data_IF_969883967344
#
_entry.id   IF_969883967344
#
_cell.length_a   1.000
_cell.length_b   1.000
_cell.length_c   1.000
_cell.angle_alpha   90.00
_cell.angle_beta   90.00
_cell.angle_gamma   90.00
#
_symmetry.space_group_name_H-M   'P 1'
#
loop_
_entity.id
_entity.type
_entity.pdbx_description
1 polymer ?
#
# COMPACT_ATOMS: atom_id res chain seq x y z
N UNK A 1 -12.63 -3.64 -13.95
CA UNK A 1 -11.62 -4.44 -13.10
C UNK A 1 -10.66 -3.54 -12.08
N UNK A 2 -11.21 -3.29 -10.93
CA UNK A 2 -10.75 -2.29 -9.90
C UNK A 2 -9.57 -2.67 -9.39
N UNK A 3 -9.01 -1.08 -8.70
CA UNK A 3 -7.66 -2.16 -7.81
C UNK A 3 -8.00 -2.56 -6.93
N UNK A 4 -7.65 -3.99 -6.61
CA UNK A 4 -8.10 -5.11 -5.98
C UNK A 4 -6.90 -5.20 -4.34
N UNK A 5 -6.69 -4.09 -4.41
CA UNK A 5 -5.23 -3.70 -3.33
C UNK A 5 -5.37 -2.85 -2.63
N UNK A 6 -6.63 -2.00 -1.96
CA UNK A 6 -6.66 -0.84 -1.06
C UNK A 6 -7.29 -1.48 0.13
N UNK A 7 -6.74 -0.89 1.53
CA UNK A 7 -7.34 -0.41 2.91
C UNK A 7 -8.03 0.93 2.61
N UNK A 8 -9.24 1.46 2.77
CA UNK A 8 -9.82 2.41 3.34
C UNK A 8 -10.41 2.73 4.41
N UNK A 9 -9.73 3.30 5.19
CA UNK A 9 -10.50 3.44 6.65
C UNK A 9 -10.94 4.89 6.62
N UNK A 10 -12.19 5.07 6.56
CA UNK A 10 -13.28 6.43 6.35
C UNK A 10 -12.89 7.38 7.52
N UNK A 11 -12.76 6.99 8.50
CA UNK A 11 -12.23 7.47 10.35
C UNK A 11 -11.15 7.38 10.18
N UNK A 12 -10.08 7.27 9.77
CA UNK A 12 -8.91 7.74 10.13
C UNK A 12 -8.19 8.05 9.04
N UNK A 13 -8.80 8.53 8.03
CA UNK A 13 -7.83 8.74 6.48
C UNK A 13 -6.79 8.07 6.18
N UNK A 14 -6.57 7.21 6.28
CA UNK A 14 -5.43 6.75 5.99
C UNK A 14 -5.36 5.39 4.95
N UNK A 15 -4.94 5.48 4.10
CA UNK A 15 -4.63 4.44 2.54
C UNK A 15 -3.40 3.56 2.37
N UNK A 16 -3.29 2.11 2.48
CA UNK A 16 -2.24 1.19 2.30
C UNK A 16 -2.13 1.19 0.47
N UNK A 17 -1.42 0.93 0.00
CA UNK A 17 -1.08 0.50 -1.52
C UNK A 17 -0.15 -0.66 -1.71
N UNK A 18 -0.63 -1.52 -2.40
CA UNK A 18 0.38 -2.49 -1.97
C UNK A 18 1.25 -2.63 -3.82
N UNK A 19 2.33 -2.57 -4.18
CA UNK A 19 2.10 -2.29 -5.38
C UNK A 19 3.42 -3.35 -5.77
N UNK A 20 2.39 -4.13 -6.75
CA UNK A 20 2.91 -5.12 -7.10
C UNK A 20 3.23 -5.37 -8.92
N UNK A 21 3.57 -5.68 -9.80
CA UNK A 21 4.08 -5.45 -11.21
C UNK A 21 2.61 -5.58 -11.95
N UNK A 22 1.54 -6.13 -11.48
CA UNK A 22 0.25 -5.80 -11.93
C UNK A 22 -0.42 -5.04 -11.22
N UNK A 23 -0.19 -4.38 -10.37
CA UNK A 23 -0.52 -2.72 -9.77
C UNK A 23 -0.09 -2.34 -10.85
N UNK A 24 1.43 -2.04 -11.26
CA UNK A 24 2.26 -1.36 -12.10
C UNK A 24 1.23 -1.40 -13.70
N UNK A 25 0.75 -2.39 -13.90
CA UNK A 25 0.35 -2.69 -15.43
C UNK A 25 -1.26 -2.21 -15.25
N UNK A 26 -1.66 -2.01 -14.31
CA UNK A 26 -3.02 -1.62 -14.40
C UNK A 26 -3.20 0.14 -14.40
N UNK A 27 -4.11 0.31 -15.70
CA UNK A 27 -4.35 1.81 -15.30
C UNK A 27 -5.56 2.30 -14.92
N UNK A 28 -6.40 1.72 -13.91
CA UNK A 28 -6.85 1.93 -12.88
C UNK A 28 -6.28 2.17 -11.39
N UNK A 29 -5.46 1.58 -11.35
CA UNK A 29 -4.29 1.70 -10.27
C UNK A 29 -3.32 2.92 -10.78
N UNK A 30 -3.49 3.29 -11.17
CA UNK A 30 -2.95 4.68 -11.58
C UNK A 30 -3.54 5.85 -11.81
N UNK A 31 -4.76 5.66 -12.32
CA UNK A 31 -5.90 6.61 -11.74
C UNK A 31 -5.41 6.85 -10.80
N UNK A 32 -5.96 5.86 -9.27
CA UNK A 32 -6.53 6.17 -8.32
C UNK A 32 -5.19 6.39 -7.54
N UNK A 33 -3.82 6.33 -7.84
CA UNK A 33 -2.61 7.27 -7.27
C UNK A 33 -2.45 8.60 -7.58
N UNK A 34 -2.98 8.87 -9.14
CA UNK A 34 -2.92 9.92 -9.63
C UNK A 34 -3.95 11.21 -9.03
N UNK A 35 -5.32 10.65 -8.42
CA UNK A 35 -6.52 10.91 -8.02
C UNK A 35 -6.01 11.14 -6.85
N UNK A 36 -5.07 10.24 -5.34
CA UNK A 36 -4.60 11.00 -4.50
C UNK A 36 -3.36 11.75 -4.83
N UNK A 37 -2.86 11.91 -5.54
CA UNK A 37 -2.10 13.10 -5.94
C UNK A 37 -2.38 14.27 -6.05
N UNK A 38 -3.45 14.50 -7.49
CA UNK A 38 -3.65 15.77 -7.67
C UNK A 38 -4.62 16.68 -6.48
N UNK A 39 -5.32 15.41 -6.28
CA UNK A 39 -6.20 16.43 -4.65
C UNK A 39 -5.81 16.78 -3.76
N UNK A 40 -5.85 17.80 -3.32
CA UNK A 40 -4.71 18.39 -2.02
C UNK A 40 -5.79 17.91 -0.88
N UNK A 41 -5.36 16.70 -0.88
CA UNK A 41 -6.12 15.48 0.26
C UNK A 41 -4.71 15.12 1.50
N UNK A 42 -4.30 16.20 1.72
CA UNK A 42 -2.64 16.43 2.77
C UNK A 42 -3.40 15.92 3.85
N UNK A 43 -4.58 15.41 4.12
CA UNK A 43 -5.32 14.83 5.13
C UNK A 43 -4.93 13.29 4.83
N UNK A 44 -4.74 12.64 4.01
CA UNK A 44 -4.89 11.39 3.84
C UNK A 44 -3.55 11.06 4.03
N UNK A 45 -3.01 9.92 5.24
CA UNK A 45 -2.01 9.48 5.05
C UNK A 45 -1.52 8.04 4.59
N UNK A 46 -0.86 7.86 3.43
CA UNK A 46 -0.63 7.09 2.86
C UNK A 46 0.56 6.05 3.33
N UNK A 47 0.09 4.80 2.83
CA UNK A 47 1.40 3.65 3.10
C UNK A 47 1.61 2.66 1.74
N UNK A 48 2.91 2.70 1.43
CA UNK A 48 3.49 2.23 0.07
C UNK A 48 4.25 0.79 -0.09
N UNK A 49 3.56 -0.57 0.05
CA UNK A 49 3.95 -1.96 0.42
C UNK A 49 4.38 -1.92 -0.81
N UNK A 50 5.77 -1.92 -1.24
CA UNK A 50 6.75 -2.49 -2.53
C UNK A 50 6.66 -3.53 -2.75
N UNK A 51 6.18 -5.00 -3.64
CA UNK A 51 6.88 -5.99 -3.11
C UNK A 51 8.20 -6.33 -4.76
N UNK A 52 9.25 -7.47 -3.57
CA UNK A 52 10.11 -7.58 -4.45
C UNK A 52 10.58 -7.38 -5.85
N UNK A 53 9.35 -8.32 -6.70
CA UNK A 53 9.27 -8.08 -8.00
C UNK A 53 9.14 -6.91 -8.86
N UNK A 54 8.60 -5.85 -8.34
CA UNK A 54 8.53 -4.70 -8.86
C UNK A 54 9.65 -4.28 -9.12
N UNK A 55 9.65 -3.28 -10.55
CA UNK A 55 10.93 -2.49 -10.91
C UNK A 55 11.34 -1.39 -10.77
N UNK A 56 12.00 -1.19 -9.59
CA UNK A 56 11.93 -0.01 -8.67
C UNK A 56 12.27 1.42 -10.02
N UNK A 57 13.00 1.26 -10.77
CA UNK A 57 13.59 2.09 -11.76
C UNK A 57 12.29 2.99 -12.82
N UNK A 58 11.16 2.24 -12.18
CA UNK A 58 9.91 2.74 -13.43
C UNK A 58 9.77 3.57 -13.17
N UNK A 59 8.97 4.69 -14.10
CA UNK A 59 8.67 5.89 -14.06
C UNK A 59 7.47 6.31 -12.83
N UNK A 60 6.43 4.97 -13.04
CA UNK A 60 5.54 5.00 -11.96
C UNK A 60 6.30 4.54 -10.93
N UNK A 61 7.21 4.15 -10.16
CA UNK A 61 7.76 4.13 -9.18
C UNK A 61 9.07 5.57 -8.68
N UNK A 62 9.39 5.76 -9.59
CA UNK A 62 9.69 7.54 -9.18
C UNK A 62 8.81 8.46 -9.04
N UNK A 63 7.49 8.24 -9.36
CA UNK A 63 6.54 9.08 -8.81
C UNK A 63 6.00 8.84 -7.55
N UNK A 64 5.99 6.92 -7.43
CA UNK A 64 5.60 6.99 -6.13
C UNK A 64 6.38 7.15 -5.01
N UNK A 65 7.65 6.88 -5.04
CA UNK A 65 8.21 7.79 -4.66
C UNK A 65 8.73 9.57 -4.06
N UNK A 66 8.49 10.02 -5.40
CA UNK A 66 8.46 11.53 -5.12
C UNK A 66 7.15 12.07 -3.92
N UNK A 67 5.86 11.31 -4.24
CA UNK A 67 5.15 11.57 -3.44
C UNK A 67 5.08 11.08 -2.19
N UNK A 68 5.25 10.07 -1.95
CA UNK A 68 6.00 9.59 -0.37
C UNK A 68 6.66 10.68 -0.16
N UNK A 69 7.97 11.04 -0.08
CA UNK A 69 8.88 12.38 -0.13
C UNK A 69 8.25 13.72 0.43
N UNK A 70 7.27 14.30 -0.43
CA UNK A 70 6.78 15.26 -0.30
C UNK A 70 5.93 15.13 0.78
N UNK A 71 4.48 14.04 0.62
CA UNK A 71 3.97 13.65 1.47
C UNK A 71 3.92 12.85 3.23
N UNK A 72 5.78 12.55 3.26
CA UNK A 72 5.88 11.86 4.20
C UNK A 72 5.01 10.77 4.49
N UNK A 73 4.86 10.12 3.35
CA UNK A 73 3.99 8.69 3.25
C UNK A 73 5.02 7.22 3.60
N UNK A 74 4.17 6.70 4.42
CA UNK A 74 5.25 5.51 4.78
C UNK A 74 5.56 4.71 3.44
N UNK A 75 6.95 4.43 3.28
CA UNK A 75 7.33 2.94 2.09
C UNK A 75 7.87 2.16 2.79
N UNK A 76 7.22 1.37 2.26
CA UNK A 76 7.77 -0.56 2.77
C UNK A 76 8.36 -1.49 2.17
N UNK A 77 9.27 -2.19 2.25
CA UNK A 77 9.35 -2.64 0.62
C UNK A 77 9.27 -4.01 1.29
N UNK A 78 8.64 -5.26 0.63
CA UNK A 78 8.31 -6.44 1.17
C UNK A 78 9.02 -7.23 0.11
N UNK A 79 9.85 -7.65 1.29
CA UNK A 79 10.88 -9.22 0.97
C UNK A 79 10.40 -9.83 1.60
N UNK A 80 9.57 -10.80 0.49
CA UNK A 80 8.60 -12.05 0.58
C UNK A 80 9.91 -13.42 -0.35
N UNK A 81 10.43 -13.93 0.92
CA UNK A 81 11.44 -15.46 0.32
C UNK A 81 10.32 -16.58 1.68
N UNK A 82 11.09 -17.86 1.60
CA UNK A 82 10.42 -18.71 1.29
C UNK A 82 9.59 -19.17 2.72
N UNK A 83 8.04 -19.64 2.47
CA UNK A 83 7.10 -19.52 3.31
C UNK A 83 7.04 -20.13 4.89
N UNK A 84 8.33 -20.06 5.55
CA UNK A 84 8.17 -19.97 7.19
C UNK A 84 8.26 -19.00 7.72
N UNK A 85 7.51 -18.41 8.68
CA UNK A 85 7.09 -17.25 9.23
C UNK A 85 6.50 -15.77 8.53
N UNK A 86 5.67 -16.33 7.13
CA UNK A 86 4.31 -15.85 6.71
C UNK A 86 3.68 -15.17 7.97
N UNK A 87 3.23 -13.94 7.54
CA UNK A 87 1.45 -14.00 7.97
C UNK A 87 0.21 -13.58 7.17
N UNK A 88 -0.88 -14.13 7.34
CA UNK A 88 -1.88 -13.67 6.24
C UNK A 88 -2.45 -12.27 7.32
N UNK A 89 -1.64 -11.11 6.44
CA UNK A 89 -2.35 -10.02 6.27
C UNK A 89 -4.10 -10.39 6.09
N UNK A 90 -5.18 -9.95 6.91
CA UNK A 90 -6.72 -10.00 6.25
C UNK A 90 -6.64 -8.86 7.01
N UNK A 91 -7.80 -7.78 5.99
CA UNK A 91 -8.22 -6.32 6.38
C UNK A 91 -9.64 -6.21 6.81
N UNK A 92 -9.80 -6.37 7.93
CA UNK A 92 -11.14 -6.07 8.25
C UNK A 92 -12.16 -4.84 7.94
N UNK A 93 -13.44 -4.92 7.33
CA UNK A 93 -13.79 -3.82 6.54
C UNK A 93 -13.54 -3.52 5.07
N UNK A 94 -12.69 -4.25 4.87
CA UNK A 94 -12.39 -4.13 2.57
C UNK A 94 -13.94 -5.08 2.16
N UNK A 95 -14.21 -4.44 1.45
CA UNK A 95 -14.99 -5.55 0.50
C UNK A 95 -14.78 -6.77 0.19
N UNK A 96 -15.46 -7.99 0.55
CA UNK A 96 -14.73 -9.04 0.23
C UNK A 96 -13.82 -9.18 -0.53
N UNK A 97 -12.51 -8.69 -0.35
CA UNK A 97 -11.73 -8.78 -1.29
C UNK A 97 -10.71 -9.90 -0.53
N UNK A 98 -10.91 -10.91 -0.84
CA UNK A 98 -9.79 -11.90 -0.11
C UNK A 98 -8.43 -11.78 -0.74
N UNK A 99 -7.42 -10.63 -0.77
CA UNK A 99 -6.08 -10.33 -0.63
C UNK A 99 -5.98 -10.81 0.52
N UNK A 100 -5.44 -12.19 0.69
CA UNK A 100 -4.32 -12.86 1.23
C UNK A 100 -2.69 -12.79 0.57
N UNK A 101 -2.22 -11.72 1.00
CA UNK A 101 -0.51 -11.56 0.91
C UNK A 101 0.21 -11.93 1.98
N UNK A 102 1.26 -12.93 1.85
CA UNK A 102 2.09 -13.53 3.36
C UNK A 102 3.03 -12.31 3.21
N UNK A 103 3.31 -12.01 4.80
CA UNK A 103 4.17 -10.72 4.78
C UNK A 103 4.99 -11.53 5.90
N UNK A 104 6.11 -11.02 6.13
CA UNK A 104 6.66 -11.70 7.37
C UNK A 104 6.34 -10.93 8.81
N UNK A 105 6.31 -11.46 9.68
CA UNK A 105 5.98 -10.88 11.03
C UNK A 105 5.99 -9.50 11.41
N UNK A 106 7.80 -9.10 10.96
CA UNK A 106 8.06 -7.72 10.81
C UNK A 106 7.15 -6.82 9.81
N UNK A 107 6.90 -7.48 8.98
CA UNK A 107 6.33 -6.74 7.60
C UNK A 107 4.67 -6.33 8.10
N UNK A 108 4.02 -7.49 8.74
CA UNK A 108 2.83 -7.61 9.24
C UNK A 108 2.41 -6.51 10.18
N UNK A 109 3.57 -6.45 11.02
CA UNK A 109 3.60 -5.74 12.31
C UNK A 109 3.82 -4.55 12.03
N UNK A 110 4.83 -3.85 11.09
CA UNK A 110 4.90 -2.41 11.02
C UNK A 110 3.71 -1.46 9.76
N UNK A 111 2.96 -2.82 8.91
CA UNK A 111 2.00 -2.23 8.03
C UNK A 111 0.19 -2.18 9.32
N UNK A 112 0.38 -3.04 10.29
CA UNK A 112 -0.67 -2.92 11.35
C UNK A 112 -0.52 -1.33 12.37
N UNK A 113 0.97 -1.47 12.35
CA UNK A 113 1.39 -0.20 12.81
C UNK A 113 0.81 0.86 12.23
N UNK A 114 1.15 0.77 11.15
CA UNK A 114 0.70 2.20 10.43
C UNK A 114 -1.04 2.00 10.46
N UNK A 115 -1.77 1.11 10.49
CA UNK A 115 -3.00 0.86 10.47
C UNK A 115 -3.92 1.24 11.51
N UNK A 116 -3.24 0.97 12.87
CA UNK A 116 -4.06 0.91 13.95
C UNK A 116 -3.16 2.18 14.68
N UNK A 117 -2.36 2.91 14.26
CA UNK A 117 -1.52 3.99 14.88
C UNK A 117 -2.60 5.29 14.45
N UNK A 118 -3.53 5.50 15.25
CA UNK A 118 -3.90 6.50 15.47
C UNK A 118 -5.78 6.12 16.79
N UNK A 119 -5.15 6.31 18.21
CA UNK A 119 -5.81 6.78 18.91
C UNK A 119 -5.18 7.82 20.00
N UNK A 120 -4.85 8.86 19.56
CA UNK A 120 -4.94 10.18 20.27
C UNK A 120 -5.62 11.44 20.14
#
# INVERSE_FOLDING_TARGET
MGCRVQKWDCARKKKAFFITPEWLDSDFCKQEFQWLSETKNKNIHSAFLIFKNVDLKSNDMEKIFNFADINKSHVMMASTPPESGLNNVKIENSVDLNFKRLLTDRESWELNNFLNSCAE
#
